data_IF_595519184643
#
_entry.id   IF_595519184643
#
_cell.length_a   1.000
_cell.length_b   1.000
_cell.length_c   1.000
_cell.angle_alpha   90.00
_cell.angle_beta   90.00
_cell.angle_gamma   90.00
#
_symmetry.space_group_name_H-M   'P 1'
#
loop_
_entity.id
_entity.type
_entity.pdbx_description
1 polymer ?
#
# COMPACT_ATOMS: atom_id res chain seq x y z
N UNK A 1 21.08 42.34 -26.59
CA UNK A 1 19.96 41.85 -25.65
C UNK A 1 19.73 40.14 -26.61
N UNK A 2 20.78 39.36 -26.75
CA UNK A 2 20.97 37.92 -27.19
C UNK A 2 21.18 36.97 -26.08
N UNK A 3 22.23 37.69 -24.94
CA UNK A 3 22.82 36.52 -23.62
C UNK A 3 21.11 36.25 -22.79
N UNK A 4 20.77 37.22 -23.31
CA UNK A 4 19.33 36.91 -21.61
C UNK A 4 17.95 36.17 -21.86
N UNK A 5 17.96 35.69 -23.12
CA UNK A 5 17.22 35.01 -24.21
C UNK A 5 17.45 33.70 -23.89
N UNK A 6 18.93 33.44 -23.97
CA UNK A 6 19.37 32.10 -24.19
C UNK A 6 19.45 31.33 -22.50
N UNK A 7 19.32 32.04 -21.30
CA UNK A 7 19.43 31.55 -19.95
C UNK A 7 18.17 31.70 -20.02
N UNK A 8 16.89 32.29 -20.08
CA UNK A 8 15.23 32.09 -19.91
C UNK A 8 15.10 30.84 -20.49
N UNK A 9 15.65 30.05 -21.52
CA UNK A 9 14.89 29.05 -22.38
C UNK A 9 15.78 28.24 -21.64
N UNK A 10 16.81 27.32 -21.20
CA UNK A 10 17.45 26.83 -20.58
C UNK A 10 17.21 26.48 -19.18
N UNK A 11 16.33 27.85 -18.13
CA UNK A 11 15.98 27.15 -17.47
C UNK A 11 14.32 26.44 -17.13
N UNK A 12 13.86 27.33 -18.22
CA UNK A 12 11.99 26.40 -18.78
C UNK A 12 12.30 25.35 -18.97
N UNK A 13 13.38 24.75 -19.50
CA UNK A 13 13.88 23.42 -19.90
C UNK A 13 14.05 22.43 -18.92
N UNK A 14 14.69 22.76 -18.30
CA UNK A 14 15.12 22.22 -16.95
C UNK A 14 13.90 21.92 -15.87
N UNK A 15 13.60 23.18 -16.00
CA UNK A 15 12.01 22.86 -15.01
C UNK A 15 11.33 22.15 -15.39
N UNK A 16 10.94 22.29 -16.66
CA UNK A 16 9.92 21.22 -17.52
C UNK A 16 10.59 19.55 -17.45
N UNK A 17 11.56 19.36 -17.84
CA UNK A 17 12.58 17.92 -17.43
C UNK A 17 11.87 17.71 -15.98
N UNK A 18 12.13 18.61 -14.58
CA UNK A 18 11.56 17.68 -13.50
C UNK A 18 9.89 17.41 -13.31
N UNK A 19 9.23 18.23 -14.15
CA UNK A 19 7.85 17.47 -13.88
C UNK A 19 6.95 16.72 -14.89
N UNK A 20 7.64 16.08 -15.99
CA UNK A 20 7.78 15.07 -16.80
C UNK A 20 8.57 13.93 -17.03
N UNK A 21 9.00 13.47 -15.12
CA UNK A 21 9.94 11.85 -15.38
C UNK A 21 8.74 11.49 -15.31
N UNK A 22 8.18 10.20 -15.63
CA UNK A 22 6.97 9.08 -15.48
C UNK A 22 7.46 8.62 -13.78
N UNK A 23 6.89 8.94 -12.94
CA UNK A 23 6.78 8.42 -11.75
C UNK A 23 5.96 6.93 -11.93
N UNK A 24 7.02 6.41 -11.81
CA UNK A 24 7.17 4.84 -11.80
C UNK A 24 6.08 4.52 -10.54
N UNK A 25 4.84 4.74 -10.50
CA UNK A 25 4.25 4.35 -9.04
C UNK A 25 4.37 2.50 -9.20
N UNK A 26 5.49 2.33 -8.06
CA UNK A 26 6.00 0.81 -7.93
C UNK A 26 4.42 0.16 -8.05
N UNK A 27 4.48 -1.30 -8.84
CA UNK A 27 3.30 -2.07 -8.21
C UNK A 27 2.83 -2.39 -7.01
N UNK A 28 2.36 -2.27 -6.39
CA UNK A 28 1.74 -2.33 -5.11
C UNK A 28 1.13 -3.97 -5.36
N UNK A 29 1.17 -4.52 -4.70
CA UNK A 29 0.26 -5.82 -4.40
C UNK A 29 -0.80 -5.89 -4.67
N UNK A 30 -1.76 -4.25 -3.92
CA UNK A 30 -3.16 -4.62 -4.18
C UNK A 30 -3.86 -4.32 -5.25
N UNK A 31 -3.03 -4.15 -6.20
CA UNK A 31 -3.22 -3.65 -7.70
C UNK A 31 -2.90 -4.88 -8.78
N UNK A 32 -1.82 -6.55 -8.29
CA UNK A 32 -1.40 -7.42 -9.13
C UNK A 32 -2.74 -8.40 -8.95
N UNK A 33 -3.43 -8.54 -10.29
CA UNK A 33 -4.37 -9.66 -10.75
C UNK A 33 -4.22 -10.35 -9.66
N UNK A 34 -3.23 -11.39 -9.58
CA UNK A 34 -3.56 -13.29 -8.87
C UNK A 34 -3.34 -12.85 -7.74
N UNK A 35 -3.19 -11.66 -6.83
CA UNK A 35 -3.47 -11.31 -5.37
C UNK A 35 -4.65 -11.25 -4.87
N UNK A 36 -5.31 -10.45 -5.90
CA UNK A 36 -7.21 -10.06 -5.45
C UNK A 36 -7.64 -11.07 -4.65
N UNK A 37 -7.73 -12.13 -5.51
CA UNK A 37 -8.30 -13.68 -4.61
C UNK A 37 -7.85 -13.55 -3.11
N UNK A 38 -6.76 -13.38 -2.64
CA UNK A 38 -6.05 -13.47 -1.44
C UNK A 38 -6.34 -12.08 -0.61
N UNK A 39 -7.03 -10.97 -1.36
CA UNK A 39 -6.93 -9.60 -0.14
C UNK A 39 -8.36 -9.41 0.69
N UNK A 40 -9.41 -10.79 0.86
CA UNK A 40 -10.38 -10.64 1.35
C UNK A 40 -10.08 -10.66 2.78
N UNK A 41 -10.19 -9.42 3.56
CA UNK A 41 -10.51 -9.35 5.09
C UNK A 41 -11.10 -10.15 5.80
N UNK A 42 -12.55 -10.34 5.43
CA UNK A 42 -13.55 -10.94 6.29
C UNK A 42 -13.25 -12.46 6.40
N UNK A 43 -12.97 -13.08 5.14
CA UNK A 43 -12.23 -14.26 4.83
C UNK A 43 -11.13 -14.80 5.80
N UNK A 44 -10.22 -13.92 5.72
CA UNK A 44 -9.00 -13.87 6.50
C UNK A 44 -8.55 -14.41 7.95
N UNK A 45 -10.45 -13.15 8.42
CA UNK A 45 -10.17 -13.82 10.01
C UNK A 45 -11.59 -14.27 10.58
N UNK A 46 -12.65 -14.86 9.88
CA UNK A 46 -13.52 -15.39 9.91
C UNK A 46 -12.78 -16.92 9.78
N UNK A 47 -12.17 -17.28 10.31
CA UNK A 47 -11.84 -18.75 10.26
C UNK A 47 -11.02 -19.42 12.20
N UNK A 48 -11.32 -20.11 12.40
CA UNK A 48 -10.65 -20.71 13.66
C UNK A 48 -9.27 -21.12 13.48
N UNK A 49 -8.55 -20.89 14.41
CA UNK A 49 -8.89 -20.18 15.86
C UNK A 49 -8.61 -18.25 15.49
N UNK A 50 -9.68 -17.87 16.22
CA UNK A 50 -9.75 -16.60 16.43
C UNK A 50 -9.06 -15.38 16.96
N UNK A 51 -7.66 -16.09 17.29
CA UNK A 51 -5.97 -15.42 17.65
C UNK A 51 -5.37 -15.71 16.75
N UNK A 52 -4.42 -14.75 17.29
CA UNK A 52 -3.38 -14.61 15.70
C UNK A 52 -2.13 -13.63 16.63
N UNK A 53 -0.77 -14.55 16.67
CA UNK A 53 0.02 -14.10 17.20
C UNK A 53 0.77 -12.74 16.41
N UNK A 54 0.86 -11.75 16.83
CA UNK A 54 2.40 -10.99 16.15
C UNK A 54 3.83 -11.53 16.32
N UNK A 55 3.79 -12.05 15.15
CA UNK A 55 5.32 -12.51 15.12
C UNK A 55 6.42 -11.56 15.42
N UNK A 56 6.40 -10.61 14.08
CA UNK A 56 7.09 -9.51 13.45
C UNK A 56 6.87 -8.69 13.16
N UNK A 57 7.67 -7.23 13.01
CA UNK A 57 7.69 -6.10 11.99
C UNK A 57 8.86 -5.38 11.67
N UNK A 58 8.97 -4.77 10.32
CA UNK A 58 9.98 -4.24 10.16
C UNK A 58 10.15 -2.81 10.00
N UNK A 59 9.40 -1.99 11.31
CA UNK A 59 9.32 -0.57 11.42
C UNK A 59 9.55 -0.52 13.35
N UNK A 60 9.37 0.80 13.23
CA UNK A 60 9.56 0.85 14.96
C UNK A 60 8.08 1.33 15.58
N UNK A 61 7.55 1.15 16.22
CA UNK A 61 6.05 1.16 16.53
C UNK A 61 5.52 1.57 18.17
N UNK A 62 5.27 2.52 18.29
CA UNK A 62 5.12 3.29 19.53
C UNK A 62 3.65 2.47 20.07
N UNK A 63 3.12 1.96 19.17
CA UNK A 63 2.22 1.29 20.09
C UNK A 63 2.43 -0.34 20.48
N UNK A 64 3.60 -0.56 20.46
CA UNK A 64 4.60 -1.99 20.50
C UNK A 64 5.23 -1.85 21.68
N UNK A 65 6.12 -0.47 22.50
CA UNK A 65 6.74 -0.30 23.34
C UNK A 65 6.35 -0.87 24.38
N UNK A 66 7.50 -1.49 24.92
CA UNK A 66 7.65 -2.03 26.48
C UNK A 66 6.39 -3.35 26.53
N UNK A 67 6.10 -4.07 25.10
CA UNK A 67 4.72 -5.19 25.30
C UNK A 67 5.71 -6.03 24.49
N UNK A 68 5.50 -7.64 25.20
CA UNK A 68 6.16 -8.43 24.49
C UNK A 68 4.58 -9.42 24.63
N UNK A 69 4.71 -10.56 23.97
CA UNK A 69 3.94 -11.87 24.01
C UNK A 69 2.43 -11.29 22.58
N UNK A 70 2.76 -10.08 22.22
CA UNK A 70 1.31 -9.79 21.85
C UNK A 70 0.47 -10.60 20.97
N UNK A 71 -0.74 -10.99 21.14
CA UNK A 71 -1.63 -11.59 20.07
C UNK A 71 -2.85 -10.60 20.01
N UNK A 72 -3.48 -10.83 18.91
CA UNK A 72 -4.83 -10.44 18.53
C UNK A 72 -5.79 -11.32 19.05
N UNK A 73 -7.05 -11.19 19.28
CA UNK A 73 -8.40 -12.06 19.96
C UNK A 73 -9.39 -10.83 19.00
N UNK A 74 -10.13 -11.98 17.50
CA UNK A 74 -10.94 -11.72 17.18
C UNK A 74 -12.16 -12.04 18.02
N UNK A 75 -13.41 -11.04 18.27
CA UNK A 75 -14.64 -11.38 19.35
C UNK A 75 -15.63 -11.03 18.60
N UNK A 76 -15.76 -10.16 17.32
CA UNK A 76 -16.66 -10.33 16.15
C UNK A 76 -16.31 -9.72 14.94
N UNK A 77 -17.07 -10.54 13.64
CA UNK A 77 -16.44 -9.97 12.25
C UNK A 77 -18.01 -9.77 11.28
N UNK A 78 -17.53 -8.96 10.93
CA UNK A 78 -18.78 -9.09 9.74
C UNK A 78 -18.46 -8.64 8.44
N UNK A 79 -19.06 -8.39 7.19
CA UNK A 79 -18.58 -7.81 5.90
C UNK A 79 -17.58 -6.69 6.04
N UNK A 80 -18.83 -5.68 7.18
CA UNK A 80 -18.29 -4.47 7.23
C UNK A 80 -16.89 -3.93 8.07
N UNK A 81 -16.97 -4.62 8.83
CA UNK A 81 -15.92 -4.71 10.06
C UNK A 81 -15.65 -5.35 10.71
N UNK A 82 -14.75 -5.29 12.23
CA UNK A 82 -14.48 -6.12 13.20
C UNK A 82 -14.56 -5.60 14.69
N UNK A 83 -14.59 -6.25 15.39
CA UNK A 83 -14.45 -6.28 16.91
C UNK A 83 -13.30 -6.69 17.29
N UNK A 84 -12.20 -6.27 17.77
CA UNK A 84 -11.08 -7.35 17.96
C UNK A 84 -10.11 -7.02 19.67
N UNK A 85 -9.46 -7.76 20.26
CA UNK A 85 -8.43 -7.53 21.63
C UNK A 85 -7.18 -7.36 21.49
N UNK A 86 -6.39 -6.74 21.69
CA UNK A 86 -4.79 -6.70 21.67
C UNK A 86 -3.97 -7.09 22.80
N UNK A 87 -3.86 -8.30 23.07
CA UNK A 87 -3.66 -8.77 24.54
C UNK A 87 -2.18 -8.87 24.52
N UNK A 88 -1.14 -8.36 25.54
CA UNK A 88 -0.17 -8.16 25.64
C UNK A 88 0.63 -8.68 27.16
N UNK A 89 1.79 -9.11 27.34
CA UNK A 89 2.60 -8.80 28.76
C UNK A 89 2.95 -7.51 28.55
N UNK A 90 3.16 -6.40 29.88
CA UNK A 90 3.87 -5.08 29.92
C UNK A 90 4.13 -5.19 31.50
N UNK A 91 5.86 -4.81 31.85
CA UNK A 91 5.38 -5.14 33.27
C UNK A 91 5.63 -6.48 33.85
N UNK A 92 5.62 -7.48 33.31
CA UNK A 92 5.27 -8.81 33.88
C UNK A 92 3.96 -8.72 34.43
N UNK A 93 3.02 -8.03 33.68
CA UNK A 93 1.29 -8.17 33.59
C UNK A 93 0.98 -8.09 32.76
N UNK A 94 -0.24 -9.58 32.50
CA UNK A 94 -1.32 -9.40 31.07
C UNK A 94 -2.01 -8.31 31.47
N UNK A 95 -2.04 -7.42 29.77
CA UNK A 95 -3.22 -6.45 29.82
C UNK A 95 -3.86 -6.63 28.36
N UNK A 96 -4.69 -6.45 28.59
CA UNK A 96 -5.90 -6.34 27.16
C UNK A 96 -6.07 -4.59 26.84
N UNK A 97 -6.23 -4.49 25.38
CA UNK A 97 -6.85 -3.44 24.94
C UNK A 97 -8.33 -3.81 23.69
N UNK A 98 -9.12 -3.29 23.39
CA UNK A 98 -10.09 -3.41 23.06
C UNK A 98 -10.41 -2.36 21.67
N UNK A 99 -10.79 -2.51 20.74
CA UNK A 99 -11.23 -2.30 19.36
C UNK A 99 -12.54 -2.77 18.52
N UNK A 100 -12.60 -1.08 17.89
CA UNK A 100 -13.72 -1.90 16.84
C UNK A 100 -13.45 -0.91 15.54
N UNK A 101 -12.97 -1.60 14.09
CA UNK A 101 -12.56 -1.09 13.39
C UNK A 101 -13.84 -1.46 11.94
N UNK A 102 -14.10 -0.36 11.20
CA UNK A 102 -14.83 -0.35 9.62
C UNK A 102 -13.86 -1.33 8.55
N UNK A 103 -14.07 -1.61 7.80
CA UNK A 103 -13.22 -2.12 6.48
C UNK A 103 -13.58 -0.97 5.53
N UNK A 104 -12.70 -0.36 4.72
CA UNK A 104 -12.71 0.59 3.73
C UNK A 104 -12.20 -0.53 2.57
N UNK A 105 -12.71 -0.48 1.03
CA UNK A 105 -12.87 -0.42 0.16
C UNK A 105 -11.88 0.18 -0.62
N UNK A 106 -10.86 -0.28 -1.19
CA UNK A 106 -10.15 0.70 -2.22
C UNK A 106 -9.99 -0.28 -3.71
N UNK A 107 -10.54 1.12 -4.65
CA UNK A 107 -10.64 0.31 -6.36
C UNK A 107 -9.58 -0.06 -6.44
N UNK A 108 -9.97 -1.43 -7.04
CA UNK A 108 -8.73 -2.54 -7.77
C UNK A 108 -8.45 -1.52 -9.23
N UNK A 109 -7.07 -1.47 -9.52
CA UNK A 109 -6.62 -0.87 -10.69
C UNK A 109 -5.99 -2.06 -11.49
N UNK A 110 -6.72 -2.64 -12.25
CA UNK A 110 -6.01 -3.65 -12.98
C UNK A 110 -4.84 -3.23 -13.75
N UNK A 111 -3.52 -3.09 -13.38
CA UNK A 111 -2.02 -2.71 -13.78
C UNK A 111 -1.69 -3.39 -15.09
N UNK A 112 -2.03 -4.74 -15.14
CA UNK A 112 -1.40 -5.81 -16.32
C UNK A 112 -2.05 -5.49 -17.51
N UNK A 113 -3.15 -4.69 -17.89
CA UNK A 113 -3.84 -3.99 -18.81
C UNK A 113 -3.30 -2.52 -19.33
N UNK A 114 -2.96 -1.81 -18.74
CA UNK A 114 -2.51 -0.55 -18.69
C UNK A 114 -0.91 -0.72 -19.01
N UNK A 115 -0.27 -2.11 -18.57
CA UNK A 115 1.06 -2.00 -18.82
C UNK A 115 1.45 -2.13 -20.57
N UNK A 116 0.23 -2.71 -20.94
CA UNK A 116 0.54 -3.48 -22.36
C UNK A 116 0.62 -2.16 -23.21
N UNK A 117 -0.41 -1.36 -23.05
CA UNK A 117 -0.89 0.22 -23.98
C UNK A 117 0.49 0.80 -23.38
N UNK A 118 1.24 1.26 -23.11
CA UNK A 118 2.51 1.83 -23.18
C UNK A 118 3.49 1.28 -23.74
N UNK A 119 3.68 0.12 -24.07
CA UNK A 119 4.72 -0.78 -24.70
C UNK A 119 4.57 -1.14 -26.33
N UNK A 120 3.03 -0.51 -26.87
CA UNK A 120 2.41 -0.61 -27.84
C UNK A 120 3.04 1.03 -28.64
N UNK A 121 2.35 2.11 -27.75
CA UNK A 121 2.64 3.16 -28.42
C UNK A 121 3.61 4.09 -28.43
N UNK A 122 4.76 3.18 -27.24
CA UNK A 122 6.07 3.61 -27.78
C UNK A 122 6.86 3.13 -28.84
N UNK A 123 6.45 2.06 -29.17
CA UNK A 123 6.71 0.80 -30.78
C UNK A 123 5.81 2.08 -32.12
N UNK A 124 4.85 2.10 -31.71
CA UNK A 124 4.15 3.22 -32.95
C UNK A 124 4.88 4.34 -32.99
N UNK A 125 5.33 5.54 -31.66
CA UNK A 125 6.15 6.53 -32.03
C UNK A 125 7.01 6.36 -32.59
N UNK A 126 8.05 5.11 -32.67
CA UNK A 126 9.23 5.06 -33.58
C UNK A 126 8.92 4.23 -34.58
N UNK A 127 7.85 4.17 -35.54
CA UNK A 127 7.45 3.90 -36.87
C UNK A 127 7.02 4.72 -37.69
N UNK A 128 6.88 6.17 -36.96
CA UNK A 128 6.45 7.35 -37.55
C UNK A 128 7.66 8.58 -37.87
N UNK A 129 8.63 7.77 -37.56
CA UNK A 129 9.57 9.10 -37.50
C UNK A 129 10.95 8.13 -38.21
N UNK A 130 10.82 7.82 -39.75
CA UNK A 130 11.54 7.21 -40.18
C UNK A 130 11.55 7.73 -41.53
#
# INVERSE_FOLDING_TARGET
>A
MQLLFHTALLVIAAVSAHFYGPYYEENRVDNEAHYVKHQDICKAFNITPDFYWLYGFSYHSNHTENKSCVYFHIENITESGMNWSSNFIRHEKREKINYTGIFYSTPYKNLSRDTQRTTVVSQLRKHIRA
#
